data_IF_819994626424
#
_entry.id   IF_819994626424
#
_cell.length_a   1.000
_cell.length_b   1.000
_cell.length_c   1.000
_cell.angle_alpha   90.00
_cell.angle_beta   90.00
_cell.angle_gamma   90.00
#
_symmetry.space_group_name_H-M   'P 1'
#
loop_
_entity.id
_entity.type
_entity.pdbx_description
1 polymer ?
#
# COMPACT_ATOMS: atom_id res chain seq x y z
N UNK A 1 26.80 -2.65 5.51
CA UNK A 1 25.93 -1.87 6.46
C UNK A 1 24.52 -2.21 6.62
N UNK A 2 24.22 -2.02 5.08
CA UNK A 2 22.49 -1.94 5.25
C UNK A 2 21.93 -3.82 5.56
N UNK A 3 22.71 -4.57 5.45
CA UNK A 3 22.31 -6.08 5.48
C UNK A 3 22.62 -6.40 7.47
N UNK A 4 23.47 -5.38 7.91
CA UNK A 4 23.50 -5.97 9.68
C UNK A 4 22.29 -5.12 9.94
N UNK A 5 21.62 -3.65 9.23
CA UNK A 5 20.53 -3.04 10.25
C UNK A 5 19.17 -4.02 9.72
N UNK A 6 19.05 -4.30 8.71
CA UNK A 6 18.02 -4.84 8.38
C UNK A 6 17.88 -6.53 9.01
N UNK A 7 19.27 -7.27 9.29
CA UNK A 7 19.53 -8.45 10.65
C UNK A 7 18.79 -8.19 11.65
N UNK A 8 19.11 -6.67 12.10
CA UNK A 8 18.85 -6.23 13.47
C UNK A 8 17.49 -5.85 13.35
N UNK A 9 16.96 -5.73 12.86
CA UNK A 9 15.40 -5.12 12.49
C UNK A 9 14.33 -6.11 12.51
N UNK A 10 14.73 -7.18 11.95
CA UNK A 10 14.16 -8.82 11.87
C UNK A 10 14.61 -9.39 13.20
N UNK A 11 15.55 -9.33 14.04
CA UNK A 11 15.68 -10.18 15.18
C UNK A 11 14.96 -9.14 16.17
N UNK A 12 15.18 -8.04 16.15
CA UNK A 12 14.27 -7.31 17.22
C UNK A 12 12.45 -6.99 17.31
N UNK A 13 11.92 -7.53 15.96
CA UNK A 13 10.83 -8.29 15.31
C UNK A 13 10.44 -9.25 16.15
N UNK A 14 11.44 -10.17 15.89
CA UNK A 14 11.24 -11.89 16.37
C UNK A 14 11.40 -11.90 17.67
N UNK A 15 11.95 -10.88 18.18
CA UNK A 15 12.46 -11.20 20.03
C UNK A 15 10.71 -10.51 20.54
N UNK A 16 10.46 -9.32 19.96
CA UNK A 16 9.41 -8.23 20.47
C UNK A 16 10.17 -7.42 21.68
N UNK A 17 8.80 -7.08 22.28
CA UNK A 17 9.19 -6.15 23.61
C UNK A 17 8.40 -7.01 24.34
N UNK A 18 8.84 -6.79 26.00
CA UNK A 18 8.01 -6.80 27.35
C UNK A 18 6.88 -5.75 27.42
N UNK A 19 5.86 -5.94 27.74
CA UNK A 19 4.82 -4.77 27.85
C UNK A 19 4.79 -4.78 29.69
N UNK A 20 4.17 -3.76 30.51
CA UNK A 20 4.28 -3.37 31.81
C UNK A 20 4.00 -4.83 32.22
N UNK A 21 2.74 -6.12 31.91
CA UNK A 21 2.52 -7.16 32.68
C UNK A 21 3.17 -7.86 32.43
N UNK A 22 4.69 -8.14 31.72
CA UNK A 22 5.42 -8.74 31.26
C UNK A 22 5.50 -9.76 30.62
N UNK A 23 4.56 -9.54 29.61
CA UNK A 23 3.89 -10.54 28.15
C UNK A 23 4.78 -9.77 26.67
N UNK A 24 5.27 -10.66 26.51
CA UNK A 24 5.94 -10.20 25.08
C UNK A 24 5.27 -9.97 23.71
N UNK A 25 5.00 -9.23 23.44
CA UNK A 25 4.08 -8.18 22.21
C UNK A 25 5.24 -7.96 21.04
N UNK A 26 5.06 -8.16 19.78
CA UNK A 26 5.63 -7.19 18.75
C UNK A 26 4.82 -5.94 18.34
N UNK A 27 5.44 -4.74 18.56
CA UNK A 27 5.05 -3.37 18.08
C UNK A 27 4.54 -3.78 16.70
N UNK A 28 3.27 -3.38 16.36
CA UNK A 28 2.49 -3.23 14.86
C UNK A 28 3.31 -2.27 13.93
N UNK A 29 4.01 -1.09 14.92
CA UNK A 29 4.36 0.34 14.23
C UNK A 29 6.22 0.52 14.58
N UNK A 30 6.70 0.58 13.58
CA UNK A 30 6.64 1.07 11.74
C UNK A 30 6.75 -0.17 11.25
N UNK A 31 5.49 -0.37 10.07
CA UNK A 31 5.71 -1.22 9.25
C UNK A 31 7.02 -1.73 8.46
N UNK A 32 7.23 -3.18 8.81
CA UNK A 32 8.37 -3.37 8.06
C UNK A 32 8.26 -4.23 7.02
N UNK A 33 8.48 -3.68 5.79
CA UNK A 33 8.02 -4.48 4.30
C UNK A 33 9.48 -4.73 3.81
N UNK A 34 9.37 -5.95 3.24
CA UNK A 34 10.49 -6.93 3.14
C UNK A 34 10.63 -7.01 1.85
N UNK A 35 11.30 -6.18 1.08
CA UNK A 35 11.53 -6.60 -0.41
C UNK A 35 12.39 -7.97 -1.00
N UNK A 36 11.41 -9.10 -1.64
CA UNK A 36 12.01 -9.58 -1.98
C UNK A 36 12.80 -9.70 -3.57
N UNK A 37 13.77 -9.64 -4.20
CA UNK A 37 14.85 -9.34 -4.74
C UNK A 37 15.66 -10.76 -5.10
N UNK A 38 16.60 -10.65 -6.25
CA UNK A 38 16.78 -12.00 -6.67
C UNK A 38 18.14 -12.34 -6.03
N UNK A 39 18.55 -11.24 -5.46
CA UNK A 39 19.81 -11.64 -4.29
C UNK A 39 19.54 -12.04 -3.22
N UNK A 40 18.33 -12.25 -2.74
CA UNK A 40 17.79 -12.49 -1.39
C UNK A 40 17.06 -13.66 -1.65
N UNK A 41 16.16 -14.14 -2.66
CA UNK A 41 15.18 -15.19 -3.03
C UNK A 41 15.66 -16.51 -2.82
N UNK A 42 16.91 -16.66 -2.94
CA UNK A 42 17.27 -17.98 -3.73
C UNK A 42 18.32 -18.77 -2.79
N UNK A 43 18.12 -20.41 -2.22
CA UNK A 43 19.46 -20.41 -1.62
C UNK A 43 21.17 -20.42 -2.39
N UNK A 44 21.84 -20.22 -1.51
CA UNK A 44 23.35 -19.77 -2.57
C UNK A 44 23.15 -18.01 -2.79
N UNK A 45 22.56 -17.11 -2.79
CA UNK A 45 22.60 -15.46 -2.66
C UNK A 45 22.93 -14.79 -1.56
N UNK A 46 23.47 -14.07 -1.51
CA UNK A 46 24.30 -13.20 -0.58
C UNK A 46 23.36 -13.20 0.67
N UNK A 47 22.07 -12.80 0.63
CA UNK A 47 21.49 -11.94 1.25
C UNK A 47 19.88 -13.08 1.78
N UNK A 48 20.19 -14.46 0.96
CA UNK A 48 19.11 -15.40 1.16
C UNK A 48 18.88 -15.99 3.04
N UNK A 49 19.68 -15.40 3.65
CA UNK A 49 19.65 -15.83 5.19
C UNK A 49 18.66 -14.69 5.45
N UNK A 50 18.61 -13.55 5.50
CA UNK A 50 17.79 -12.57 6.14
C UNK A 50 16.35 -12.89 5.54
N UNK A 51 16.01 -13.43 4.02
CA UNK A 51 14.74 -14.06 3.97
C UNK A 51 14.33 -15.46 5.02
N UNK A 52 15.30 -15.90 5.09
CA UNK A 52 15.07 -16.97 6.14
C UNK A 52 14.81 -16.39 7.71
N UNK A 53 15.42 -15.70 7.66
CA UNK A 53 15.20 -14.81 9.09
C UNK A 53 13.76 -14.26 9.31
N UNK A 54 13.59 -13.67 8.12
CA UNK A 54 12.19 -12.52 7.85
C UNK A 54 11.51 -13.28 7.93
N UNK A 55 11.59 -14.93 7.01
CA UNK A 55 10.42 -16.08 6.94
C UNK A 55 10.32 -16.66 8.78
N UNK A 56 10.91 -16.62 10.13
CA UNK A 56 11.24 -17.25 10.84
C UNK A 56 10.47 -16.11 11.66
N UNK A 57 10.26 -15.00 11.28
CA UNK A 57 9.91 -13.71 11.94
C UNK A 57 8.58 -13.98 12.06
N UNK A 58 7.50 -13.77 10.40
CA UNK A 58 6.61 -14.10 9.98
C UNK A 58 5.58 -15.25 10.55
N UNK A 59 6.37 -16.08 10.17
CA UNK A 59 6.22 -17.34 11.41
C UNK A 59 5.55 -17.44 12.66
N UNK A 60 6.23 -16.15 13.38
CA UNK A 60 6.11 -16.32 14.95
C UNK A 60 5.32 -14.49 15.40
N UNK A 61 5.46 -14.08 14.41
CA UNK A 61 4.85 -12.02 14.77
C UNK A 61 3.83 -11.46 13.68
N UNK A 62 4.11 -12.77 12.13
CA UNK A 62 3.21 -11.90 11.59
C UNK A 62 3.36 -11.03 10.63
N UNK A 63 5.16 -10.31 10.84
CA UNK A 63 5.60 -9.85 9.96
C UNK A 63 6.99 -10.32 9.80
N UNK A 64 7.87 -9.47 9.26
CA UNK A 64 7.19 -8.25 8.02
C UNK A 64 6.42 -8.65 7.05
N UNK A 65 5.75 -7.66 6.31
CA UNK A 65 4.99 -8.02 4.88
C UNK A 65 6.13 -7.78 3.79
N UNK A 66 5.56 -8.71 2.66
CA UNK A 66 6.77 -9.25 1.66
C UNK A 66 6.04 -8.31 0.42
N UNK A 67 7.09 -7.59 -0.51
CA UNK A 67 7.13 -7.05 -1.84
C UNK A 67 8.02 -8.12 -3.05
N UNK A 68 7.36 -8.20 -3.98
CA UNK A 68 8.12 -9.21 -5.32
C UNK A 68 8.34 -7.70 -5.80
N UNK A 69 10.10 -7.78 -6.00
CA UNK A 69 10.59 -6.90 -7.04
C UNK A 69 10.30 -7.22 -8.42
N UNK A 70 10.25 -8.30 -8.92
CA UNK A 70 10.01 -9.16 -9.86
C UNK A 70 8.40 -8.94 -10.62
N UNK A 71 7.75 -9.03 -9.30
CA UNK A 71 6.13 -8.44 -9.77
C UNK A 71 5.96 -7.23 -9.92
N UNK A 72 6.28 -6.59 -8.85
CA UNK A 72 6.01 -5.05 -9.27
C UNK A 72 6.66 -4.50 -10.75
N UNK A 73 8.01 -4.68 -10.89
CA UNK A 73 8.02 -4.55 -12.00
C UNK A 73 7.08 -4.99 -13.30
N UNK A 74 7.10 -6.04 -13.10
CA UNK A 74 6.34 -6.62 -14.90
C UNK A 74 4.73 -6.24 -14.55
N UNK A 75 4.45 -5.14 -13.23
CA UNK A 75 3.00 -4.98 -13.09
C UNK A 75 3.06 -3.56 -14.09
N UNK A 76 4.07 -2.67 -13.65
CA UNK A 76 4.42 -1.68 -13.90
C UNK A 76 4.70 -0.80 -15.31
N UNK A 77 5.88 -2.42 -15.99
CA UNK A 77 6.13 -2.58 -17.26
C UNK A 77 4.53 -2.37 -18.26
N UNK A 78 3.32 -3.35 -17.51
CA UNK A 78 2.65 -3.82 -18.22
C UNK A 78 1.34 -2.45 -18.17
N UNK A 79 1.76 -1.53 -17.57
CA UNK A 79 1.26 -0.37 -17.46
C UNK A 79 1.97 0.79 -18.44
N UNK A 80 2.83 0.24 -19.28
CA UNK A 80 3.38 1.17 -20.21
C UNK A 80 4.52 2.41 -19.14
N UNK A 81 5.23 2.14 -18.11
CA UNK A 81 6.22 2.35 -17.51
C UNK A 81 7.68 1.86 -18.36
N UNK A 82 8.70 2.79 -18.29
CA UNK A 82 9.84 2.31 -18.95
C UNK A 82 10.83 1.87 -18.20
N UNK A 83 11.63 0.81 -18.54
CA UNK A 83 12.93 0.28 -17.33
C UNK A 83 13.77 1.81 -17.41
N UNK A 84 13.85 2.13 -15.48
CA UNK A 84 14.63 3.02 -15.34
C UNK A 84 13.44 3.93 -14.41
N UNK A 85 11.94 3.94 -14.97
CA UNK A 85 11.37 4.79 -14.20
C UNK A 85 10.07 3.06 -13.21
N UNK A 86 10.84 2.29 -13.35
CA UNK A 86 10.11 1.34 -13.02
C UNK A 86 10.60 0.70 -11.62
N UNK A 87 11.28 0.95 -10.78
CA UNK A 87 12.17 1.34 -10.08
C UNK A 87 10.77 0.41 -8.90
N UNK A 88 11.24 -0.42 -8.17
CA UNK A 88 10.28 -1.07 -6.64
C UNK A 88 9.90 0.59 -6.22
N UNK A 89 8.71 0.92 -5.32
CA UNK A 89 8.28 1.91 -4.88
C UNK A 89 7.27 0.84 -3.74
N UNK A 90 7.55 1.04 -2.65
CA UNK A 90 7.09 0.28 -1.15
C UNK A 90 5.83 0.43 -1.20
N UNK A 91 4.98 -0.04 -0.88
CA UNK A 91 3.41 0.07 -0.59
C UNK A 91 3.20 1.47 0.62
N UNK A 92 2.35 1.95 0.19
CA UNK A 92 1.48 3.47 0.80
C UNK A 92 0.82 2.67 2.15
N UNK A 93 1.67 2.72 3.71
CA UNK A 93 1.15 1.85 4.06
C UNK A 93 1.11 0.58 4.06
N UNK A 94 0.38 -0.27 4.12
CA UNK A 94 -0.26 -2.13 3.87
C UNK A 94 -0.57 -2.69 2.59
N UNK A 95 -1.05 -1.92 1.93
CA UNK A 95 -1.39 -2.36 0.39
C UNK A 95 -1.88 -1.55 -0.59
N UNK A 96 -1.49 -0.28 -0.33
CA UNK A 96 -1.55 0.51 -1.59
C UNK A 96 -0.11 0.79 -2.32
N UNK A 97 -0.22 0.65 -3.32
CA UNK A 97 1.31 1.47 -3.91
C UNK A 97 0.58 2.34 -5.38
N UNK A 98 1.60 3.42 -5.22
CA UNK A 98 1.79 4.34 -6.28
C UNK A 98 1.99 3.90 -7.70
N UNK A 99 0.99 3.46 -8.50
CA UNK A 99 1.18 3.62 -9.86
C UNK A 99 0.68 4.41 -10.67
N UNK A 100 1.47 5.11 -11.51
CA UNK A 100 1.26 6.39 -13.05
C UNK A 100 -0.35 6.27 -13.20
N UNK A 101 -1.24 7.03 -12.83
CA UNK A 101 -2.08 6.94 -13.96
C UNK A 101 -1.88 7.80 -15.30
N UNK A 102 -2.18 7.06 -16.15
CA UNK A 102 -1.73 7.61 -17.87
C UNK A 102 -3.05 7.38 -18.25
N UNK A 103 -4.31 7.08 -17.81
CA UNK A 103 -5.35 6.93 -19.05
C UNK A 103 -5.94 8.41 -19.30
N UNK A 104 -5.56 9.40 -18.68
CA UNK A 104 -6.12 10.85 -19.18
C UNK A 104 -7.28 11.14 -18.83
N UNK A 105 -8.35 10.35 -18.87
CA UNK A 105 -9.92 10.20 -18.71
C UNK A 105 -10.60 9.55 -17.83
N UNK A 106 -11.89 10.33 -17.28
CA UNK A 106 -12.66 10.30 -15.95
C UNK A 106 -12.01 10.96 -14.98
N UNK A 107 -12.56 10.56 -13.79
CA UNK A 107 -12.53 11.47 -12.64
C UNK A 107 -11.12 11.18 -11.65
N UNK A 108 -10.39 10.07 -12.12
CA UNK A 108 -9.27 9.46 -11.22
C UNK A 108 -8.31 10.51 -13.02
N UNK A 109 -8.26 11.50 -13.13
CA UNK A 109 -6.92 11.80 -14.11
C UNK A 109 -6.23 12.25 -13.82
N UNK A 110 -4.71 11.85 -13.94
CA UNK A 110 -3.48 12.40 -13.46
C UNK A 110 -3.51 13.96 -13.62
N UNK A 111 -3.85 14.85 -14.83
CA UNK A 111 -3.59 15.84 -15.66
C UNK A 111 -4.39 16.81 -14.43
N UNK A 112 -5.53 16.12 -13.67
CA UNK A 112 -5.92 17.32 -12.70
C UNK A 112 -4.94 17.31 -11.62
N UNK A 113 -3.66 16.35 -11.33
CA UNK A 113 -3.34 16.83 -9.91
C UNK A 113 -2.58 17.56 -9.69
N UNK A 114 -2.11 18.35 -8.58
CA UNK A 114 -1.48 19.37 -8.07
C UNK A 114 0.04 18.92 -8.38
N UNK A 115 0.36 20.10 -9.15
CA UNK A 115 2.19 20.07 -9.61
C UNK A 115 2.58 18.98 -10.71
N UNK A 116 0.97 18.49 -11.45
CA UNK A 116 1.68 17.74 -12.66
C UNK A 116 2.00 18.52 -13.86
N UNK A 117 3.11 17.25 -14.18
CA UNK A 117 4.49 18.16 -15.17
C UNK A 117 3.93 16.84 -16.72
N UNK A 118 3.56 17.34 -17.81
CA UNK A 118 2.88 16.46 -18.99
C UNK A 118 4.64 15.70 -19.04
N UNK A 119 4.30 13.68 -18.82
CA UNK A 119 5.26 13.61 -19.76
C UNK A 119 5.96 12.88 -18.43
N UNK A 120 5.57 13.84 -17.34
CA UNK A 120 6.45 12.86 -15.74
C UNK A 120 5.64 12.11 -15.26
N UNK A 121 5.88 10.39 -14.74
CA UNK A 121 4.97 9.84 -13.89
C UNK A 121 5.12 10.82 -12.70
N UNK A 122 4.07 11.03 -11.93
CA UNK A 122 3.98 11.12 -10.55
C UNK A 122 3.75 10.25 -9.41
N UNK A 123 4.95 10.22 -8.37
CA UNK A 123 4.28 8.77 -7.90
C UNK A 123 4.22 9.47 -6.16
N UNK A 124 3.78 10.70 -5.80
CA UNK A 124 4.63 11.72 -4.49
C UNK A 124 3.19 12.56 -4.32
N UNK A 125 2.66 12.98 -3.33
CA UNK A 125 1.68 14.06 -2.97
C UNK A 125 0.46 13.42 -3.54
N UNK A 126 0.39 12.08 -3.20
CA UNK A 126 -0.87 11.54 -3.00
C UNK A 126 -1.39 10.74 -1.44
N UNK A 127 -2.59 10.47 -0.84
CA UNK A 127 -2.74 9.71 0.41
C UNK A 127 -3.76 9.07 0.07
N UNK A 128 -3.93 7.86 1.06
CA UNK A 128 -4.92 6.78 1.11
C UNK A 128 -6.26 7.69 1.47
N UNK A 129 -7.30 7.69 0.50
CA UNK A 129 -8.46 7.84 1.08
C UNK A 129 -9.48 6.53 1.78
N UNK A 130 -9.35 5.49 1.60
CA UNK A 130 -9.82 4.48 2.46
C UNK A 130 -9.54 3.19 1.74
N UNK A 131 -9.68 2.33 2.73
CA UNK A 131 -10.12 0.85 2.63
C UNK A 131 -11.29 0.50 2.91
N UNK A 132 -12.11 -0.84 2.23
CA UNK A 132 -13.24 -1.40 2.30
C UNK A 132 -12.54 -2.95 2.21
N UNK A 133 -12.83 -3.89 3.46
CA UNK A 133 -12.37 -5.43 3.52
C UNK A 133 -13.84 -6.11 2.95
N UNK A 134 -13.05 -7.36 2.14
CA UNK A 134 -14.30 -8.18 2.27
C UNK A 134 -14.10 -9.33 2.64
N UNK A 135 -14.50 -9.61 3.27
CA UNK A 135 -14.66 -11.33 4.50
C UNK A 135 -14.49 -12.33 3.80
N UNK A 136 -13.89 -13.06 3.29
CA UNK A 136 -13.73 -14.19 2.15
C UNK A 136 -14.07 -15.21 3.29
N UNK A 137 -13.86 -15.33 4.71
CA UNK A 137 -14.18 -16.96 5.80
C UNK A 137 -15.55 -16.52 5.42
N UNK A 138 -16.37 -15.33 5.17
CA UNK A 138 -18.17 -14.97 5.57
C UNK A 138 -18.50 -15.52 3.98
N UNK A 139 -17.51 -15.26 3.12
CA UNK A 139 -18.04 -15.63 1.43
C UNK A 139 -17.91 -16.75 1.51
N UNK A 140 -17.18 -17.52 2.03
CA UNK A 140 -17.07 -19.03 1.85
C UNK A 140 -18.12 -20.12 2.52
N UNK A 141 -18.24 -19.77 3.59
CA UNK A 141 -19.24 -20.05 4.61
C UNK A 141 -20.71 -19.99 4.33
N UNK A 142 -21.16 -18.56 3.69
CA UNK A 142 -22.46 -18.25 3.29
C UNK A 142 -22.76 -19.39 1.53
N UNK A 143 -21.47 -19.45 0.83
CA UNK A 143 -21.81 -20.61 -0.02
C UNK A 143 -21.92 -21.68 -0.06
N UNK A 144 -22.07 -22.30 1.22
CA UNK A 144 -22.43 -23.83 1.62
C UNK A 144 -21.25 -24.57 0.57
N UNK A 145 -20.09 -24.24 0.32
CA UNK A 145 -19.11 -25.04 -0.22
C UNK A 145 -19.46 -25.19 -1.87
N UNK A 146 -20.51 -24.73 -2.54
CA UNK A 146 -20.26 -23.94 -3.71
C UNK A 146 -19.64 -23.47 -4.42
N UNK A 147 -18.82 -23.83 -5.00
CA UNK A 147 -17.79 -22.66 -5.84
C UNK A 147 -18.64 -21.79 -6.89
N UNK A 148 -19.96 -21.95 -7.59
CA UNK A 148 -20.74 -21.12 -8.31
C UNK A 148 -21.40 -19.97 -7.61
N UNK A 149 -22.03 -20.28 -6.11
CA UNK A 149 -21.79 -19.82 -5.18
C UNK A 149 -21.22 -18.87 -4.77
N UNK A 150 -19.99 -19.41 -4.32
CA UNK A 150 -19.16 -18.24 -3.59
C UNK A 150 -18.32 -17.22 -4.57
N UNK A 151 -18.26 -17.50 -5.82
CA UNK A 151 -18.23 -16.61 -6.82
C UNK A 151 -19.47 -15.29 -6.98
N UNK A 152 -20.72 -16.02 -6.80
CA UNK A 152 -21.44 -14.64 -7.12
C UNK A 152 -21.67 -13.90 -5.89
N UNK A 153 -21.67 -14.73 -4.26
CA UNK A 153 -21.58 -13.86 -3.96
C UNK A 153 -20.31 -12.67 -3.18
N UNK A 154 -18.98 -13.22 -3.97
CA UNK A 154 -17.96 -12.64 -4.03
C UNK A 154 -18.15 -11.14 -4.79
N UNK A 155 -18.82 -11.79 -6.28
CA UNK A 155 -18.77 -10.45 -7.36
C UNK A 155 -19.99 -9.37 -6.24
N UNK A 156 -20.98 -9.67 -6.07
CA UNK A 156 -21.70 -8.91 -5.04
C UNK A 156 -21.36 -8.15 -4.08
N UNK A 157 -20.17 -8.79 -3.48
CA UNK A 157 -19.41 -7.98 -2.08
C UNK A 157 -18.37 -6.98 -3.00
N UNK A 158 -17.88 -7.29 -4.05
CA UNK A 158 -16.83 -6.73 -4.42
C UNK A 158 -17.64 -5.37 -5.39
N UNK A 159 -18.72 -5.66 -5.76
CA UNK A 159 -19.45 -4.26 -5.99
C UNK A 159 -19.67 -3.18 -5.05
N UNK A 160 -20.54 -3.66 -3.79
CA UNK A 160 -21.07 -3.33 -2.63
C UNK A 160 -19.36 -2.33 -2.10
N UNK A 161 -18.21 -3.84 -2.52
CA UNK A 161 -16.93 -2.29 -1.54
C UNK A 161 -16.69 -1.49 -2.68
N UNK A 162 -16.61 -1.85 -3.75
CA UNK A 162 -16.41 -0.70 -5.33
C UNK A 162 -17.05 1.11 -4.83
N UNK A 163 -18.32 0.47 -4.70
CA UNK A 163 -19.67 1.86 -4.15
C UNK A 163 -19.77 2.24 -3.04
N UNK A 164 -19.08 1.27 -2.04
CA UNK A 164 -18.46 2.17 -1.04
C UNK A 164 -16.96 3.06 -0.93
N UNK A 165 -16.55 2.32 -1.70
CA UNK A 165 -14.96 3.60 -1.81
C UNK A 165 -15.25 4.43 -2.81
N UNK A 166 -16.14 4.63 -3.44
CA UNK A 166 -16.95 5.71 -4.67
C UNK A 166 -17.46 6.93 -4.15
N UNK A 167 -18.44 5.98 -2.67
CA UNK A 167 -19.01 7.19 -2.22
C UNK A 167 -18.12 7.86 -0.45
N UNK A 168 -17.05 7.33 -0.18
CA UNK A 168 -16.25 7.80 0.20
C UNK A 168 -14.98 8.60 -0.37
N UNK A 169 -15.04 8.39 -1.44
CA UNK A 169 -14.37 9.44 -2.57
C UNK A 169 -15.36 10.90 -2.82
N UNK A 170 -16.66 10.93 -2.96
CA UNK A 170 -17.02 12.11 -3.00
C UNK A 170 -17.72 12.46 -1.90
N UNK A 171 -17.68 11.87 -1.01
CA UNK A 171 -17.58 12.56 0.66
C UNK A 171 -16.05 13.76 0.65
N UNK A 172 -15.25 13.42 -0.09
CA UNK A 172 -13.92 13.93 0.22
C UNK A 172 -14.23 15.16 -0.46
N UNK A 173 -14.70 15.31 -1.96
CA UNK A 173 -14.99 16.13 -2.64
C UNK A 173 -15.68 17.74 -1.68
N UNK A 174 -14.89 18.59 -2.40
CA UNK A 174 -15.38 19.83 -2.03
C UNK A 174 -15.27 20.74 -0.19
N UNK A 175 -14.30 18.98 0.42
CA UNK A 175 -13.68 19.43 1.21
C UNK A 175 -12.47 20.69 1.70
N UNK A 176 -12.97 21.88 3.00
CA UNK A 176 -11.62 22.62 2.47
C UNK A 176 -10.49 22.20 3.67
N UNK A 177 -9.29 22.72 2.89
CA UNK A 177 -8.17 22.50 3.53
C UNK A 177 -8.31 22.72 5.11
N UNK A 178 -8.54 23.25 5.36
CA UNK A 178 -9.00 23.69 7.30
C UNK A 178 -9.18 22.44 8.03
N UNK A 179 -9.81 21.58 7.43
CA UNK A 179 -10.34 20.08 7.97
C UNK A 179 -9.31 19.83 8.68
N UNK A 180 -8.12 19.84 8.03
CA UNK A 180 -7.00 19.07 7.93
C UNK A 180 -5.27 19.63 7.86
N UNK A 181 -4.82 20.79 8.70
CA UNK A 181 -4.50 21.61 8.13
C UNK A 181 -3.00 20.80 8.11
N UNK A 182 -2.48 20.17 8.99
CA UNK A 182 -1.57 19.55 8.86
C UNK A 182 -0.99 18.93 7.90
N UNK A 183 -2.27 17.98 7.71
CA UNK A 183 -1.96 17.33 6.14
C UNK A 183 -1.93 18.35 4.69
N UNK A 184 -2.92 19.14 4.40
CA UNK A 184 -3.33 20.01 3.54
C UNK A 184 -2.40 20.98 3.03
N UNK A 185 -2.45 21.75 4.47
CA UNK A 185 -1.87 23.27 4.55
C UNK A 185 -0.31 23.32 4.66
N UNK A 186 0.23 22.18 5.68
CA UNK A 186 1.18 22.73 6.33
C UNK A 186 2.34 21.15 5.80
N UNK A 187 1.74 20.05 5.61
CA UNK A 187 2.42 19.01 4.65
C UNK A 187 2.96 19.32 3.69
N UNK A 188 4.29 17.86 3.70
CA UNK A 188 5.76 18.19 2.93
C UNK A 188 4.84 18.42 1.18
N UNK A 189 3.87 17.82 0.77
CA UNK A 189 3.48 17.53 -0.59
C UNK A 189 1.97 18.28 -1.22
N UNK A 190 1.56 18.66 -0.21
CA UNK A 190 -0.34 19.61 -1.02
C UNK A 190 0.31 20.66 -0.89
N UNK A 191 0.12 21.79 0.75
CA UNK A 191 0.76 23.01 1.09
C UNK A 191 -0.77 23.96 -0.01
N UNK A 192 -1.61 23.53 0.58
CA UNK A 192 -2.78 23.97 0.19
C UNK A 192 -2.93 25.42 1.32
N UNK A 193 -3.48 26.38 0.32
CA UNK A 193 -4.16 27.59 0.44
C UNK A 193 -5.02 27.48 2.09
N UNK A 194 -5.09 28.47 2.68
CA UNK A 194 -6.24 28.03 4.01
C UNK A 194 -7.44 27.96 3.46
N UNK A 195 -8.79 27.52 3.12
CA UNK A 195 -9.94 27.44 2.62
C UNK A 195 -9.94 27.01 0.94
N UNK A 196 -8.59 26.18 1.00
CA UNK A 196 -8.74 25.43 -0.94
C UNK A 196 -9.65 25.13 -0.51
N UNK A 197 -10.25 24.25 -1.30
CA UNK A 197 -10.56 22.80 -1.62
C UNK A 197 -9.09 22.06 -1.85
N UNK A 198 -9.54 20.23 -1.36
CA UNK A 198 -9.16 19.57 -1.69
C UNK A 198 -8.83 18.71 -2.53
N UNK A 199 -9.71 19.16 -3.32
CA UNK A 199 -10.22 18.47 -4.96
C UNK A 199 -9.39 17.74 -5.95
N UNK A 200 -8.37 18.79 -6.40
CA UNK A 200 -6.60 18.53 -6.70
C UNK A 200 -6.22 17.30 -6.13
N UNK A 201 -6.06 17.27 -5.17
CA UNK A 201 -5.75 16.09 -4.15
C UNK A 201 -5.85 14.67 -4.18
N UNK A 202 -7.62 14.30 -4.24
CA UNK A 202 -7.60 13.03 -4.58
C UNK A 202 -7.64 12.47 -5.45
N UNK A 203 -6.85 13.06 -6.63
CA UNK A 203 -6.70 12.06 -8.33
C UNK A 203 -5.20 11.27 -7.99
N UNK A 204 -5.70 10.25 -8.43
CA UNK A 204 -4.51 9.41 -8.52
C UNK A 204 -3.84 8.45 -7.13
N UNK A 205 -4.80 9.07 -6.07
CA UNK A 205 -4.67 8.42 -4.56
C UNK A 205 -5.70 6.69 -4.69
#
# INVERSE_FOLDING_TARGET
>A
DLAIIVEEMLRQRYQGVKNEKGVWITPAFPKLIYVLEDDNIREGTPYFYLTKLAAKCTAKRMVPDYISEKKMKEYKLSKGETEGNGDVFTCMGCRSFLTPDRSGTGWNNVANAQNYVPGKPKYYGRFNQGVVTINLPDVALSSGGEPDKFWKIFDERLELCHRALQYRHNRLKGTLSDAAPILWQYGALARLKKGEVIDKLLYGG
#
